data_IF_813120097367
#
_entry.id   IF_813120097367
#
_cell.length_a   1.000
_cell.length_b   1.000
_cell.length_c   1.000
_cell.angle_alpha   90.00
_cell.angle_beta   90.00
_cell.angle_gamma   90.00
#
_symmetry.space_group_name_H-M   'P 1'
#
loop_
_entity.id
_entity.type
_entity.pdbx_description
1 polymer ?
#
# COMPACT_ATOMS: atom_id res chain seq x y z
N UNK A 1 -81.94 42.06 -5.95
CA UNK A 1 -81.01 41.77 -6.89
C UNK A 1 -79.39 42.00 -6.72
N UNK A 2 -78.65 41.07 -6.45
CA UNK A 2 -77.59 40.75 -5.88
C UNK A 2 -76.73 41.03 -7.01
N UNK A 3 -75.75 41.98 -7.64
CA UNK A 3 -74.91 41.77 -8.73
C UNK A 3 -73.62 41.07 -8.24
N UNK A 4 -73.44 39.58 -8.25
CA UNK A 4 -72.65 38.95 -8.46
C UNK A 4 -71.43 39.68 -9.77
N UNK A 5 -70.60 40.09 -9.11
CA UNK A 5 -69.24 40.52 -9.36
C UNK A 5 -68.52 39.39 -9.91
N UNK A 6 -68.74 39.19 -11.43
CA UNK A 6 -67.80 37.92 -12.11
C UNK A 6 -66.74 38.51 -13.08
N UNK A 7 -65.78 38.33 -11.93
CA UNK A 7 -64.26 39.00 -12.28
C UNK A 7 -64.35 38.47 -13.79
N UNK A 8 -63.58 39.85 -14.31
CA UNK A 8 -63.18 39.25 -16.13
C UNK A 8 -62.05 38.14 -16.32
N UNK A 9 -62.04 37.85 -17.08
CA UNK A 9 -61.24 36.65 -18.07
C UNK A 9 -59.64 37.02 -17.41
N UNK A 10 -59.35 38.19 -17.63
CA UNK A 10 -58.21 38.88 -17.73
C UNK A 10 -57.59 38.68 -15.80
N UNK A 11 -58.78 39.11 -15.16
CA UNK A 11 -58.72 39.19 -13.45
C UNK A 11 -58.58 37.40 -12.91
N UNK A 12 -58.93 36.97 -13.43
CA UNK A 12 -59.17 35.19 -13.12
C UNK A 12 -57.95 34.92 -13.27
N UNK A 13 -56.85 34.97 -14.71
CA UNK A 13 -55.70 34.83 -15.17
C UNK A 13 -54.57 35.14 -14.53
N UNK A 14 -54.72 36.82 -13.72
CA UNK A 14 -53.66 37.35 -12.88
C UNK A 14 -53.90 36.96 -11.64
N UNK A 15 -55.33 35.98 -11.07
CA UNK A 15 -55.14 36.10 -9.78
C UNK A 15 -54.26 34.55 -10.00
N UNK A 16 -55.19 33.72 -10.46
CA UNK A 16 -54.42 32.63 -10.95
C UNK A 16 -52.92 31.76 -11.08
N UNK A 17 -51.93 33.49 -11.90
CA UNK A 17 -50.91 33.73 -12.04
C UNK A 17 -50.02 34.32 -10.75
N UNK A 18 -50.86 35.06 -9.94
CA UNK A 18 -50.65 35.38 -8.37
C UNK A 18 -50.79 34.23 -7.52
N UNK A 19 -51.54 33.21 -7.65
CA UNK A 19 -51.53 31.73 -6.69
C UNK A 19 -50.82 31.06 -7.06
N UNK A 20 -50.26 30.84 -8.62
CA UNK A 20 -49.28 30.02 -9.05
C UNK A 20 -47.98 30.55 -7.93
N UNK A 21 -47.72 31.35 -8.59
CA UNK A 21 -46.30 32.46 -8.05
C UNK A 21 -46.23 31.96 -6.53
N UNK A 22 -47.49 32.36 -5.48
CA UNK A 22 -47.35 32.09 -3.87
C UNK A 22 -46.89 30.83 -4.17
N UNK A 23 -47.57 29.85 -4.66
CA UNK A 23 -47.06 28.18 -4.69
C UNK A 23 -45.88 27.84 -5.47
N UNK A 24 -45.19 28.38 -5.83
CA UNK A 24 -44.06 28.43 -6.43
C UNK A 24 -43.08 28.88 -5.22
N UNK A 25 -43.34 30.11 -4.40
CA UNK A 25 -42.34 30.69 -3.50
C UNK A 25 -42.64 29.70 -2.17
N UNK A 26 -43.73 29.13 -1.66
CA UNK A 26 -43.95 27.77 -0.74
C UNK A 26 -42.99 26.71 -1.01
N UNK A 27 -43.03 26.09 -2.21
CA UNK A 27 -42.30 24.95 -3.16
C UNK A 27 -40.57 25.57 -2.49
N UNK A 28 -40.71 26.67 -2.83
CA UNK A 28 -39.24 26.94 -2.72
C UNK A 28 -38.79 27.14 -0.94
N UNK A 29 -39.43 27.68 -0.42
CA UNK A 29 -38.92 27.54 0.96
C UNK A 29 -39.05 25.98 1.47
N UNK A 30 -40.29 25.04 1.22
CA UNK A 30 -40.02 24.19 1.46
C UNK A 30 -39.08 23.14 1.23
N UNK A 31 -38.20 23.15 -0.47
CA UNK A 31 -37.43 22.58 -0.51
C UNK A 31 -35.42 23.39 -0.01
N UNK A 32 -35.93 24.65 0.40
CA UNK A 32 -35.23 25.07 1.44
C UNK A 32 -34.89 25.05 2.40
N UNK A 33 -36.10 24.64 3.38
CA UNK A 33 -36.09 24.03 4.40
C UNK A 33 -35.49 22.65 5.09
N UNK A 34 -36.05 21.54 3.35
CA UNK A 34 -35.48 20.63 3.56
C UNK A 34 -34.07 20.55 3.38
N UNK A 35 -33.43 21.07 2.81
CA UNK A 35 -32.10 21.67 2.51
C UNK A 35 -31.38 21.74 3.83
N UNK A 36 -31.75 22.54 4.69
CA UNK A 36 -31.10 23.17 5.83
C UNK A 36 -31.69 22.01 7.21
N UNK A 37 -32.73 21.47 7.16
CA UNK A 37 -32.84 20.22 7.62
C UNK A 37 -32.28 19.15 7.65
N UNK A 38 -31.65 18.66 6.17
CA UNK A 38 -30.68 17.79 5.78
C UNK A 38 -28.93 18.39 5.84
N UNK A 39 -28.75 19.26 5.94
CA UNK A 39 -27.49 19.84 5.76
C UNK A 39 -26.49 19.08 6.92
N UNK A 40 -27.30 19.03 8.54
CA UNK A 40 -26.54 18.41 9.43
C UNK A 40 -26.10 17.21 9.78
N UNK A 41 -27.17 16.10 8.64
CA UNK A 41 -26.89 14.84 8.48
C UNK A 41 -25.73 14.77 7.17
N UNK A 42 -25.16 15.36 6.37
CA UNK A 42 -24.47 15.31 5.55
C UNK A 42 -22.93 16.10 5.71
N UNK A 43 -23.18 17.52 6.51
CA UNK A 43 -22.08 17.59 7.34
C UNK A 43 -21.58 16.94 8.39
N UNK A 44 -21.92 15.87 9.12
CA UNK A 44 -21.66 14.85 10.24
C UNK A 44 -21.23 13.89 9.32
N UNK A 45 -21.53 13.44 8.28
CA UNK A 45 -20.55 12.20 7.43
C UNK A 45 -19.49 12.40 6.21
N UNK A 46 -19.56 13.87 6.30
CA UNK A 46 -18.54 14.66 5.85
C UNK A 46 -17.33 14.79 6.40
N UNK A 47 -17.32 15.19 7.75
CA UNK A 47 -16.14 15.33 8.68
C UNK A 47 -15.86 13.94 9.48
N UNK A 48 -16.60 12.83 9.47
CA UNK A 48 -16.05 11.72 9.89
C UNK A 48 -15.15 10.70 8.77
N UNK A 49 -15.64 10.61 7.72
CA UNK A 49 -14.93 10.21 6.20
C UNK A 49 -13.56 10.29 6.34
N UNK A 50 -12.97 11.26 6.53
CA UNK A 50 -11.90 12.36 6.07
C UNK A 50 -10.65 12.40 7.22
N UNK A 51 -11.01 11.62 8.77
CA UNK A 51 -9.64 11.84 9.62
C UNK A 51 -9.09 10.49 9.81
N UNK A 52 -9.19 9.40 9.34
CA UNK A 52 -8.96 7.89 9.79
C UNK A 52 -7.94 7.54 8.83
N UNK A 53 -7.43 8.45 7.97
CA UNK A 53 -6.91 7.51 6.70
C UNK A 53 -4.92 8.20 6.83
N UNK A 54 -4.77 9.08 7.06
CA UNK A 54 -3.90 10.40 6.88
C UNK A 54 -3.53 10.07 8.73
N UNK A 55 -3.96 10.07 9.90
CA UNK A 55 -3.06 10.16 11.06
C UNK A 55 -2.70 8.49 11.53
N UNK A 56 -3.19 7.87 11.36
CA UNK A 56 -2.55 6.55 11.73
C UNK A 56 -0.74 6.49 10.61
N UNK A 57 -0.53 6.79 9.60
CA UNK A 57 0.83 6.66 9.11
C UNK A 57 1.83 7.49 9.48
N UNK A 58 1.16 8.58 10.17
CA UNK A 58 2.41 9.90 10.86
C UNK A 58 2.78 9.37 12.40
N UNK A 59 1.37 8.76 12.93
CA UNK A 59 1.29 8.54 14.16
C UNK A 59 2.50 7.11 14.57
N UNK A 60 2.69 6.46 13.35
CA UNK A 60 3.39 5.24 13.09
C UNK A 60 4.80 5.58 12.30
N UNK A 61 4.48 6.54 11.62
CA UNK A 61 5.89 7.03 11.50
C UNK A 61 7.31 7.95 12.35
N UNK A 62 5.62 8.48 13.54
CA UNK A 62 6.43 9.44 14.36
C UNK A 62 7.16 8.40 15.75
N UNK A 63 6.05 7.43 16.10
CA UNK A 63 5.90 5.96 16.65
C UNK A 63 7.90 5.45 16.84
N UNK A 64 7.97 5.15 15.17
CA UNK A 64 9.32 4.24 14.72
C UNK A 64 10.44 5.80 14.47
N UNK A 65 10.32 6.82 14.23
CA UNK A 65 10.92 7.98 14.29
C UNK A 65 11.51 8.00 16.03
N UNK A 66 11.02 8.18 16.65
CA UNK A 66 10.90 8.26 18.04
C UNK A 66 11.79 6.99 18.49
N UNK A 67 11.27 5.65 17.98
CA UNK A 67 11.54 4.39 17.98
C UNK A 67 13.32 4.52 17.67
N UNK A 68 13.51 4.77 16.56
CA UNK A 68 15.06 4.65 15.98
C UNK A 68 15.78 5.87 16.50
N UNK A 69 14.89 7.03 16.76
CA UNK A 69 15.89 8.04 17.81
C UNK A 69 16.13 7.76 18.78
N UNK A 70 15.50 7.12 19.74
CA UNK A 70 15.53 6.06 20.79
C UNK A 70 16.69 5.16 20.91
N UNK A 71 16.31 4.61 20.09
CA UNK A 71 17.71 3.33 19.33
C UNK A 71 19.02 3.86 19.50
N UNK A 72 19.00 4.92 18.66
CA UNK A 72 20.88 5.61 18.29
C UNK A 72 20.92 6.42 19.27
N UNK A 73 19.76 7.06 20.14
CA UNK A 73 20.36 7.69 21.43
C UNK A 73 20.70 6.69 22.14
N UNK A 74 20.37 5.86 22.41
CA UNK A 74 20.83 4.54 23.25
C UNK A 74 21.91 3.58 22.59
N UNK A 75 22.12 3.22 21.71
CA UNK A 75 23.31 3.26 20.89
C UNK A 75 24.50 3.68 20.93
N UNK A 76 24.28 5.07 20.90
CA UNK A 76 25.56 6.51 21.22
C UNK A 76 25.87 6.63 22.85
N UNK A 77 24.98 6.02 23.72
CA UNK A 77 25.36 6.47 25.29
C UNK A 77 26.14 5.32 25.63
N UNK A 78 26.20 4.22 24.71
CA UNK A 78 26.75 3.23 25.25
C UNK A 78 28.11 3.14 24.56
N UNK A 79 28.33 4.52 23.81
CA UNK A 79 29.64 3.84 23.66
C UNK A 79 30.67 5.32 24.65
N UNK A 80 31.10 5.04 25.92
CA UNK A 80 31.84 5.67 26.39
C UNK A 80 33.26 5.26 26.14
N UNK A 81 34.42 6.19 25.48
CA UNK A 81 35.62 5.68 25.58
C UNK A 81 35.96 5.02 26.20
N UNK A 82 36.19 3.75 26.35
CA UNK A 82 37.16 2.79 26.85
C UNK A 82 38.90 3.72 26.50
N UNK A 83 39.11 4.22 27.82
CA UNK A 83 40.37 4.11 27.89
C UNK A 83 41.36 3.00 27.61
N UNK A 84 42.17 3.47 26.45
CA UNK A 84 43.35 2.73 26.07
C UNK A 84 44.15 3.30 26.92
N UNK A 85 44.60 2.25 27.75
CA UNK A 85 45.42 2.12 28.26
C UNK A 85 46.81 1.48 27.45
N UNK A 86 47.53 2.88 26.76
CA UNK A 86 48.65 2.34 26.30
C UNK A 86 49.66 1.82 27.39
N UNK A 87 50.23 1.14 27.79
CA UNK A 87 51.38 0.36 28.14
C UNK A 87 52.55 0.60 27.24
N UNK A 88 53.03 1.80 27.34
CA UNK A 88 54.63 1.94 26.89
C UNK A 88 55.39 1.19 27.74
N UNK A 89 55.65 0.09 27.48
CA UNK A 89 56.74 -0.78 28.25
C UNK A 89 58.22 -0.19 27.41
N UNK A 90 58.68 0.32 28.47
CA UNK A 90 60.44 0.20 29.01
C UNK A 90 61.37 0.29 27.65
N UNK A 91 61.83 1.43 27.78
CA UNK A 91 63.44 1.17 27.45
C UNK A 91 64.34 0.47 28.38
N UNK A 92 64.64 -0.18 27.73
CA UNK A 92 66.03 -0.62 28.46
C UNK A 92 67.20 -0.09 27.12
N UNK A 93 67.99 1.13 27.89
CA UNK A 93 69.29 1.32 28.75
C UNK A 93 69.69 0.15 28.12
N UNK A 94 70.73 0.45 26.62
CA UNK A 94 72.21 -0.55 26.94
C UNK A 94 73.43 0.95 28.26
N UNK A 95 73.82 0.04 28.98
CA UNK A 95 74.74 0.42 29.62
C UNK A 95 76.31 0.61 28.78
N UNK A 96 76.58 1.30 28.52
CA UNK A 96 78.20 1.01 28.03
C UNK A 96 78.68 0.99 29.19
N UNK A 97 79.52 0.34 29.75
CA UNK A 97 80.64 -0.13 30.54
C UNK A 97 81.94 -0.58 30.12
N UNK A 98 82.97 -0.36 30.64
CA UNK A 98 84.37 0.19 30.19
C UNK A 98 85.05 -1.44 30.49
N UNK A 99 85.98 -1.87 29.21
CA UNK A 99 87.34 -2.63 29.49
C UNK A 99 88.16 -2.10 30.81
N UNK A 100 87.89 -2.75 32.05
CA UNK A 100 89.05 -2.13 33.51
C UNK A 100 89.92 -3.71 33.17
N UNK A 101 91.20 -3.06 32.88
CA UNK A 101 92.62 -4.04 33.74
C UNK A 101 92.38 -4.61 34.78
N UNK A 102 93.05 -5.55 35.35
CA UNK A 102 93.38 -5.53 36.59
C UNK A 102 95.50 -5.69 36.01
N UNK A 103 95.66 -4.92 36.98
CA UNK A 103 97.15 -4.59 37.54
C UNK A 103 97.64 -5.99 38.45
N UNK A 104 98.46 -6.32 38.08
CA UNK A 104 99.89 -5.96 39.22
C UNK A 104 99.83 -6.08 40.98
N UNK A 105 100.57 -6.58 41.03
CA UNK A 105 101.43 -6.16 42.42
C UNK A 105 100.31 -7.48 43.75
N UNK A 106 101.19 -8.06 44.06
CA UNK A 106 102.06 -8.04 45.29
C UNK A 106 102.91 -9.36 45.34
N UNK A 107 104.17 -8.88 45.86
CA UNK A 107 104.93 -8.82 47.39
C UNK A 107 104.88 -10.00 48.13
N UNK A 108 106.06 -10.52 48.76
CA UNK A 108 107.28 -9.41 49.04
C UNK A 108 108.14 -11.29 49.82
N UNK A 109 109.52 -11.20 49.00
CA UNK A 109 110.48 -11.24 50.49
C UNK A 109 110.38 -12.58 51.23
N UNK A 110 111.33 -13.90 51.19
CA UNK A 110 112.11 -13.98 52.71
C UNK A 110 113.67 -14.68 51.87
N UNK A 111 114.37 -13.29 52.44
CA UNK A 111 115.88 -13.26 52.12
C UNK A 111 115.72 -13.05 54.17
N UNK A 112 117.00 -14.39 54.42
CA UNK A 112 117.69 -13.99 55.33
C UNK A 112 118.37 -15.49 56.16
N UNK A 113 119.12 -16.20 55.68
CA UNK A 113 120.04 -16.69 57.03
C UNK A 113 121.83 -16.88 56.32
N UNK A 114 122.68 -15.92 55.98
CA UNK A 114 123.79 -15.63 56.96
C UNK A 114 124.14 -15.08 58.59
N UNK A 115 123.90 -16.37 59.05
CA UNK A 115 124.81 -16.22 59.78
C UNK A 115 125.20 -17.21 60.93
N UNK A 116 126.60 -17.18 60.99
CA UNK A 116 127.94 -18.63 61.50
C UNK A 116 128.08 -19.38 60.71
N UNK A 117 129.82 -18.71 60.06
CA UNK A 117 130.45 -19.48 59.49
C UNK A 117 131.11 -20.31 60.73
N UNK A 118 131.48 -21.53 60.61
CA UNK A 118 132.67 -22.19 61.46
C UNK A 118 134.00 -22.05 60.93
N UNK A 119 134.93 -21.73 61.80
CA UNK A 119 136.09 -21.97 61.12
C UNK A 119 136.18 -23.23 62.13
N UNK A 120 136.74 -24.30 60.96
CA UNK A 120 137.24 -25.67 62.40
C UNK A 120 138.31 -25.91 61.50
N UNK A 121 139.85 -25.84 61.64
CA UNK A 121 140.77 -26.90 61.60
C UNK A 121 141.03 -28.22 60.17
N UNK A 122 141.94 -28.59 59.37
CA UNK A 122 142.00 -29.14 58.85
C UNK A 122 142.16 -30.49 59.27
N UNK A 123 141.01 -31.51 59.11
CA UNK A 123 141.37 -33.17 59.40
C UNK A 123 142.52 -33.64 58.83
N UNK A 124 143.30 -33.98 60.10
CA UNK A 124 144.73 -34.71 60.05
C UNK A 124 143.77 -35.70 58.74
N UNK A 125 144.87 -35.73 58.43
CA UNK A 125 145.15 -36.83 57.39
C UNK A 125 145.07 -38.59 57.63
N UNK A 126 143.77 -39.38 58.34
CA UNK A 126 143.86 -40.41 58.59
C UNK A 126 143.49 -41.41 57.22
N UNK A 127 144.28 -42.43 57.66
CA UNK A 127 144.53 -43.60 56.59
C UNK A 127 142.93 -44.10 56.03
N UNK A 128 142.88 -44.09 54.62
CA UNK A 128 142.05 -44.62 53.86
C UNK A 128 140.97 -45.65 54.53
N UNK A 129 140.02 -46.13 55.46
CA UNK A 129 139.53 -46.70 55.81
C UNK A 129 137.93 -47.02 54.73
N UNK A 130 137.93 -48.40 54.49
CA UNK A 130 136.81 -49.12 53.45
C UNK A 130 135.89 -48.45 53.48
N UNK A 131 135.37 -48.77 54.93
CA UNK A 131 133.55 -47.94 54.97
C UNK A 131 133.41 -46.59 54.51
N UNK A 132 134.61 -45.52 54.57
CA UNK A 132 133.98 -44.31 53.98
C UNK A 132 134.24 -44.75 52.39
N UNK A 133 134.30 -45.57 51.47
CA UNK A 133 134.17 -45.70 50.11
C UNK A 133 133.07 -46.30 49.98
N UNK A 134 132.45 -47.15 50.95
CA UNK A 134 130.92 -48.02 50.90
C UNK A 134 129.94 -46.87 50.85
N UNK A 135 130.23 -45.78 52.00
CA UNK A 135 128.90 -44.65 52.41
C UNK A 135 128.99 -43.34 50.57
N UNK A 136 130.01 -43.02 50.12
CA UNK A 136 129.81 -42.48 49.29
C UNK A 136 129.57 -43.31 47.93
N UNK A 137 129.83 -44.79 47.61
CA UNK A 137 129.04 -45.35 46.34
C UNK A 137 127.46 -45.74 47.21
N UNK A 138 126.85 -45.77 48.51
CA UNK A 138 125.55 -45.23 48.88
C UNK A 138 125.09 -44.01 48.35
N UNK A 139 125.58 -43.15 48.73
CA UNK A 139 124.71 -41.46 48.55
C UNK A 139 125.21 -41.44 46.95
N UNK A 140 126.25 -42.15 46.25
CA UNK A 140 125.85 -41.49 44.72
C UNK A 140 124.63 -42.85 44.41
N UNK A 141 124.30 -43.59 44.83
CA UNK A 141 123.23 -44.53 44.65
C UNK A 141 121.98 -43.92 44.81
N UNK A 142 122.36 -43.44 46.06
CA UNK A 142 120.48 -42.61 46.28
C UNK A 142 120.29 -41.51 45.56
N UNK A 143 121.45 -40.42 45.02
CA UNK A 143 121.75 -39.43 44.29
C UNK A 143 120.72 -40.43 42.62
N UNK A 144 121.71 -41.15 42.16
CA UNK A 144 121.07 -41.65 41.26
C UNK A 144 119.36 -42.01 41.00
N UNK A 145 118.79 -42.80 42.13
CA UNK A 145 117.61 -43.07 42.67
C UNK A 145 116.54 -41.93 42.62
N UNK A 146 117.03 -40.51 43.01
CA UNK A 146 116.62 -39.48 43.21
C UNK A 146 116.53 -38.84 41.92
N UNK A 147 117.38 -39.10 41.12
CA UNK A 147 117.34 -38.64 39.80
C UNK A 147 116.75 -39.57 38.89
N UNK A 148 116.17 -40.62 38.75
CA UNK A 148 115.18 -41.41 38.60
C UNK A 148 113.90 -41.27 38.82
N UNK A 149 113.39 -40.74 40.28
CA UNK A 149 112.64 -40.67 40.62
C UNK A 149 112.12 -38.89 40.28
N UNK A 150 113.01 -38.42 40.07
CA UNK A 150 112.56 -36.87 39.39
C UNK A 150 112.01 -36.73 38.10
N UNK A 151 113.07 -37.76 37.35
CA UNK A 151 112.48 -37.92 35.63
C UNK A 151 111.21 -38.91 35.56
N UNK A 152 110.88 -39.54 36.78
CA UNK A 152 109.39 -40.20 36.27
C UNK A 152 108.52 -39.06 36.92
N UNK A 153 108.33 -38.42 37.77
CA UNK A 153 107.84 -37.15 38.51
C UNK A 153 107.30 -36.41 36.94
N UNK A 154 108.44 -35.85 35.96
CA UNK A 154 108.38 -34.79 35.16
C UNK A 154 107.87 -35.81 33.97
N UNK A 155 107.94 -37.23 33.74
CA UNK A 155 106.98 -37.82 32.72
C UNK A 155 105.36 -37.88 33.08
N UNK A 156 105.34 -37.84 34.48
CA UNK A 156 103.72 -38.19 34.98
C UNK A 156 103.30 -36.34 35.02
N UNK A 157 104.11 -35.67 34.88
CA UNK A 157 103.59 -34.47 34.75
C UNK A 157 103.25 -33.91 33.40
N UNK A 158 103.94 -34.30 32.26
CA UNK A 158 103.69 -34.30 30.78
C UNK A 158 102.59 -35.01 30.69
N UNK A 159 102.57 -36.25 31.12
CA UNK A 159 100.90 -37.11 30.77
C UNK A 159 100.05 -36.12 31.53
N UNK A 160 99.92 -35.48 32.55
CA UNK A 160 98.97 -34.98 32.74
C UNK A 160 98.89 -33.73 32.06
N UNK A 161 99.10 -33.12 31.54
CA UNK A 161 99.33 -32.03 30.82
C UNK A 161 98.87 -32.24 29.40
N UNK A 162 99.40 -33.16 28.74
CA UNK A 162 98.37 -34.15 28.08
C UNK A 162 97.38 -34.34 27.99
N UNK A 163 96.95 -35.23 29.06
CA UNK A 163 95.61 -35.34 29.50
C UNK A 163 94.58 -34.24 29.80
N UNK A 164 94.87 -32.93 30.51
CA UNK A 164 94.22 -31.86 30.35
C UNK A 164 94.09 -30.98 29.32
N UNK A 165 95.57 -31.11 28.25
CA UNK A 165 95.30 -30.66 27.12
C UNK A 165 94.15 -31.05 26.01
N UNK A 166 93.90 -32.49 26.47
CA UNK A 166 92.89 -33.57 25.65
C UNK A 166 91.64 -32.79 26.28
N UNK A 167 91.20 -32.96 27.28
CA UNK A 167 90.10 -32.40 27.63
C UNK A 167 89.68 -30.88 27.79
N UNK A 168 90.29 -29.82 27.20
CA UNK A 168 90.19 -28.69 27.19
C UNK A 168 90.07 -28.52 25.54
N UNK A 169 90.31 -29.49 24.75
CA UNK A 169 90.30 -29.58 23.37
C UNK A 169 88.89 -30.52 23.20
N UNK A 170 88.71 -31.21 24.09
CA UNK A 170 87.04 -31.96 23.73
C UNK A 170 86.11 -31.22 24.63
N UNK A 171 86.50 -29.84 25.60
CA UNK A 171 85.50 -29.24 25.86
C UNK A 171 85.41 -27.98 25.24
N UNK A 172 86.38 -27.28 24.02
CA UNK A 172 86.39 -26.30 22.92
C UNK A 172 85.30 -26.90 21.96
N UNK A 173 85.48 -28.14 21.31
CA UNK A 173 84.52 -29.09 20.47
C UNK A 173 83.03 -29.22 21.01
N UNK A 174 82.88 -29.42 22.35
CA UNK A 174 81.86 -29.12 22.74
C UNK A 174 80.81 -28.04 22.56
N UNK A 175 81.79 -27.11 23.06
CA UNK A 175 80.94 -25.99 23.41
C UNK A 175 80.75 -25.46 21.38
N UNK A 176 81.72 -25.66 20.43
CA UNK A 176 81.76 -25.40 19.14
C UNK A 176 80.52 -25.86 18.79
N UNK A 177 80.09 -27.16 19.43
CA UNK A 177 79.10 -28.30 18.49
C UNK A 177 77.59 -27.43 19.13
N UNK A 178 77.65 -26.85 20.60
CA UNK A 178 76.49 -26.58 21.51
C UNK A 178 76.56 -25.24 20.24
N UNK A 179 77.11 -24.51 20.01
CA UNK A 179 76.78 -23.50 19.54
C UNK A 179 76.14 -23.16 17.90
N UNK A 180 76.75 -24.27 17.17
CA UNK A 180 76.37 -24.78 16.03
C UNK A 180 74.86 -25.16 16.04
N UNK A 181 74.34 -26.41 17.57
CA UNK A 181 73.21 -26.60 17.50
C UNK A 181 72.22 -25.42 17.94
N UNK A 182 72.35 -24.30 18.43
CA UNK A 182 71.64 -23.21 18.86
C UNK A 182 71.61 -21.99 17.87
N UNK A 183 72.67 -22.01 17.11
CA UNK A 183 72.13 -21.42 15.70
C UNK A 183 71.41 -22.36 14.90
N UNK A 184 71.49 -23.43 14.68
CA UNK A 184 70.45 -24.36 13.89
C UNK A 184 68.80 -23.94 14.43
N UNK A 185 69.19 -23.98 15.77
CA UNK A 185 67.50 -23.64 16.29
C UNK A 185 66.99 -22.41 16.30
N UNK A 186 68.05 -21.40 16.24
CA UNK A 186 67.44 -20.05 15.74
C UNK A 186 67.22 -19.47 14.35
N UNK A 187 67.85 -20.48 13.66
CA UNK A 187 66.91 -20.46 11.75
C UNK A 187 66.10 -21.15 11.85
N UNK A 188 65.75 -22.14 12.34
CA UNK A 188 64.39 -23.27 12.36
C UNK A 188 63.32 -22.42 13.15
N UNK A 189 63.50 -21.28 13.55
CA UNK A 189 62.47 -20.55 14.82
C UNK A 189 62.44 -19.75 13.71
N UNK A 190 63.40 -18.93 13.41
CA UNK A 190 63.34 -17.85 12.30
C UNK A 190 62.33 -18.25 11.05
N UNK A 191 62.69 -19.46 10.66
CA UNK A 191 61.92 -20.11 9.63
C UNK A 191 60.35 -20.49 9.72
N UNK A 192 60.57 -20.91 10.99
CA UNK A 192 59.17 -20.81 11.28
C UNK A 192 57.90 -19.95 11.79
N UNK A 193 58.69 -18.77 12.11
CA UNK A 193 58.05 -17.49 12.29
C UNK A 193 57.56 -16.92 11.25
N UNK A 194 58.78 -17.16 9.85
CA UNK A 194 58.34 -16.52 8.51
C UNK A 194 57.13 -17.14 7.97
N UNK A 195 57.59 -18.71 7.94
CA UNK A 195 56.29 -19.08 7.46
C UNK A 195 54.83 -19.29 8.55
N UNK A 196 54.57 -19.01 9.21
CA UNK A 196 53.77 -18.40 10.27
C UNK A 196 53.15 -16.85 9.60
N UNK A 197 53.52 -15.90 9.53
CA UNK A 197 53.58 -14.61 8.80
C UNK A 197 52.90 -14.90 7.32
N UNK A 198 53.55 -15.43 6.48
CA UNK A 198 53.47 -15.73 4.88
C UNK A 198 52.13 -16.39 5.30
N UNK A 199 51.66 -17.80 6.43
CA UNK A 199 50.26 -17.82 6.10
C UNK A 199 49.19 -17.28 6.66
N UNK A 200 49.56 -16.35 7.73
CA UNK A 200 48.97 -15.34 7.92
C UNK A 200 48.32 -14.26 6.71
N UNK A 201 48.97 -13.87 5.94
CA UNK A 201 49.42 -13.05 4.83
C UNK A 201 48.43 -13.51 3.81
N UNK A 202 48.66 -15.15 3.51
CA UNK A 202 47.58 -15.51 2.61
C UNK A 202 46.34 -15.66 3.02
N UNK A 203 46.33 -15.96 4.67
CA UNK A 203 44.95 -15.94 4.71
C UNK A 203 44.13 -14.52 4.09
N UNK A 204 44.63 -13.28 4.77
CA UNK A 204 44.26 -12.16 5.05
C UNK A 204 44.01 -11.94 2.80
N UNK A 205 44.67 -12.13 2.47
CA UNK A 205 44.66 -12.14 0.49
C UNK A 205 43.22 -13.49 0.14
N UNK A 206 42.91 -14.42 1.23
CA UNK A 206 41.88 -15.25 0.40
C UNK A 206 40.65 -14.62 0.85
N UNK A 207 40.84 -13.99 2.35
CA UNK A 207 39.54 -13.21 2.98
C UNK A 207 38.95 -11.97 1.75
N UNK A 208 40.33 -11.25 1.71
CA UNK A 208 39.90 -10.17 0.61
C UNK A 208 39.55 -10.36 -0.40
N UNK A 209 40.09 -11.80 -1.26
CA UNK A 209 39.20 -12.09 -2.81
C UNK A 209 37.88 -12.67 -2.37
N UNK A 210 37.64 -13.70 -1.53
CA UNK A 210 36.30 -13.60 -0.84
C UNK A 210 35.35 -12.24 -0.60
N UNK A 211 35.19 -11.44 -0.16
CA UNK A 211 35.03 -10.02 -0.04
C UNK A 211 34.76 -9.46 -1.41
N UNK A 212 35.62 -9.29 -1.76
CA UNK A 212 35.66 -9.08 -3.13
C UNK A 212 34.67 -9.86 -4.44
N UNK A 213 34.61 -10.82 -3.92
CA UNK A 213 33.28 -11.72 -4.98
C UNK A 213 32.62 -11.63 -4.35
N UNK A 214 31.61 -11.99 -3.11
CA UNK A 214 30.74 -11.08 -2.81
C UNK A 214 30.06 -9.62 -2.99
N UNK A 215 31.04 -8.38 -2.65
CA UNK A 215 30.60 -7.35 -3.14
C UNK A 215 30.57 -7.47 -4.58
N UNK A 216 30.80 -7.97 -5.65
CA UNK A 216 30.38 -8.51 -7.02
C UNK A 216 29.33 -8.87 -7.32
N UNK A 217 29.14 -10.26 -6.52
CA UNK A 217 27.93 -10.98 -6.41
C UNK A 217 26.70 -10.02 -6.44
N UNK A 218 26.82 -9.06 -4.79
CA UNK A 218 25.97 -8.18 -4.35
C UNK A 218 25.46 -6.90 -5.33
N UNK A 219 26.58 -6.89 -6.36
CA UNK A 219 26.45 -5.33 -7.32
C UNK A 219 25.48 -5.81 -8.65
N UNK A 220 26.07 -7.25 -8.75
CA UNK A 220 24.83 -7.98 -10.10
C UNK A 220 23.56 -7.96 -9.59
N UNK A 221 23.41 -8.51 -7.87
CA UNK A 221 21.94 -8.46 -7.73
C UNK A 221 21.28 -7.45 -8.02
N UNK A 222 21.60 -6.09 -7.37
CA UNK A 222 21.32 -4.90 -7.61
C UNK A 222 21.21 -4.32 -9.08
N UNK A 223 22.29 -4.94 -10.21
CA UNK A 223 21.59 -4.70 -11.37
C UNK A 223 20.54 -5.41 -11.94
N UNK A 224 20.45 -6.84 -11.92
CA UNK A 224 19.57 -7.41 -11.78
C UNK A 224 18.00 -6.56 -11.10
N UNK A 225 17.91 -6.40 -10.27
CA UNK A 225 17.01 -6.17 -9.47
C UNK A 225 16.45 -4.60 -10.16
N UNK A 226 17.40 -3.80 -10.57
CA UNK A 226 17.20 -2.63 -11.42
C UNK A 226 16.67 -2.66 -12.74
N UNK A 227 16.91 -3.88 -13.60
CA UNK A 227 16.96 -4.45 -14.79
C UNK A 227 15.56 -5.07 -14.74
N UNK A 228 14.85 -5.50 -13.77
CA UNK A 228 13.55 -6.07 -13.46
C UNK A 228 12.70 -4.88 -12.98
N UNK A 229 13.19 -4.32 -12.19
CA UNK A 229 11.92 -2.78 -12.27
C UNK A 229 12.16 -2.01 -13.23
N UNK A 230 12.78 -1.70 -14.05
CA UNK A 230 12.51 -1.19 -15.43
C UNK A 230 11.59 -2.52 -16.16
N UNK A 231 11.96 -3.15 -16.77
CA UNK A 231 10.79 -4.39 -17.25
C UNK A 231 9.79 -4.21 -17.02
N UNK A 232 9.24 -4.15 -15.03
CA UNK A 232 8.07 -3.90 -14.73
C UNK A 232 7.27 -2.49 -15.30
N UNK A 233 8.22 -1.18 -15.31
CA UNK A 233 7.70 -0.03 -15.36
C UNK A 233 7.34 -0.25 -16.97
N UNK A 234 8.59 -0.95 -17.93
CA UNK A 234 7.84 -0.63 -19.21
C UNK A 234 6.73 -1.56 -19.50
N UNK A 235 6.58 -2.77 -18.88
CA UNK A 235 5.43 -3.65 -19.04
C UNK A 235 4.05 -2.96 -18.63
N UNK A 236 4.00 -2.10 -17.14
CA UNK A 236 3.05 -1.11 -16.89
C UNK A 236 2.77 -0.22 -17.77
N UNK A 237 4.23 0.68 -18.79
CA UNK A 237 3.16 1.60 -19.41
C UNK A 237 2.38 1.16 -20.74
N UNK A 238 3.11 -0.33 -21.19
CA UNK A 238 2.62 -1.15 -21.94
C UNK A 238 0.80 -1.31 -21.91
N UNK A 239 0.64 -2.05 -20.41
CA UNK A 239 -0.14 -1.89 -20.40
C UNK A 239 -1.74 -0.49 -20.30
N UNK A 240 -0.86 0.15 -19.96
CA UNK A 240 -1.32 2.04 -19.38
C UNK A 240 -1.84 2.64 -21.23
N UNK A 241 -0.48 2.38 -22.06
CA UNK A 241 -1.32 2.37 -23.44
C UNK A 241 -1.97 1.94 -23.71
N UNK A 242 -2.44 0.68 -23.65
CA UNK A 242 -3.12 -0.21 -24.26
C UNK A 242 -4.59 0.15 -23.58
N UNK A 243 -5.25 0.83 -22.46
CA UNK A 243 -6.01 0.88 -21.43
C UNK A 243 -6.62 2.41 -22.24
N UNK A 244 -5.86 3.10 -22.63
CA UNK A 244 -6.23 4.53 -23.75
C UNK A 244 -6.36 4.21 -24.50
N UNK A 245 -5.71 3.14 -25.44
CA UNK A 245 -6.24 3.07 -26.81
C UNK A 245 -7.75 2.31 -26.97
N UNK A 246 -8.56 1.75 -25.73
CA UNK A 246 -9.36 1.18 -25.58
C UNK A 246 -10.48 2.46 -25.01
N UNK A 247 -10.09 3.25 -24.22
CA UNK A 247 -10.75 4.01 -23.50
C UNK A 247 -10.83 5.17 -24.72
N UNK A 248 -9.96 5.20 -26.07
CA UNK A 248 -10.24 6.26 -26.98
C UNK A 248 -11.02 5.85 -27.52
N UNK A 249 -11.19 3.98 -28.33
CA UNK A 249 -12.05 3.81 -29.53
C UNK A 249 -13.31 3.55 -28.90
N UNK A 250 -13.98 3.40 -27.08
CA UNK A 250 -14.88 3.73 -26.90
C UNK A 250 -15.55 5.31 -27.26
N UNK A 251 -14.71 6.16 -26.71
CA UNK A 251 -14.93 7.40 -27.13
C UNK A 251 -15.47 7.72 -28.16
N UNK A 252 -14.93 7.53 -29.37
CA UNK A 252 -15.14 7.65 -30.71
C UNK A 252 -16.11 6.63 -31.11
N UNK A 253 -16.77 5.66 -30.64
CA UNK A 253 -18.26 4.70 -30.78
C UNK A 253 -19.08 5.43 -29.84
N UNK A 254 -19.08 6.85 -29.14
CA UNK A 254 -19.83 7.19 -28.24
C UNK A 254 -20.05 8.72 -29.47
N UNK A 255 -19.16 9.01 -29.99
CA UNK A 255 -19.71 10.38 -30.94
C UNK A 255 -20.07 9.56 -31.95
N UNK A 256 -19.89 8.07 -32.65
CA UNK A 256 -20.69 7.77 -33.88
C UNK A 256 -21.81 7.77 -33.23
N UNK A 257 -22.31 6.76 -31.81
CA UNK A 257 -23.68 7.03 -31.47
C UNK A 257 -24.47 8.56 -31.55
N UNK A 258 -23.81 9.52 -30.83
CA UNK A 258 -24.34 10.91 -31.05
C UNK A 258 -24.47 11.72 -32.35
N UNK A 259 -23.82 11.23 -33.17
CA UNK A 259 -24.06 11.85 -34.40
C UNK A 259 -25.23 10.93 -35.20
N UNK A 260 -24.83 9.71 -35.02
CA UNK A 260 -26.41 8.42 -35.57
C UNK A 260 -27.57 9.62 -34.44
N UNK A 261 -27.47 9.44 -33.83
CA UNK A 261 -28.68 9.99 -33.28
C UNK A 261 -28.99 11.36 -33.60
N UNK A 262 -28.07 12.15 -33.58
CA UNK A 262 -28.20 13.52 -34.26
C UNK A 262 -28.90 13.75 -35.59
N UNK A 263 -28.25 12.71 -36.71
CA UNK A 263 -29.29 12.61 -37.78
C UNK A 263 -30.84 12.27 -37.63
N UNK A 264 -30.80 11.45 -37.20
CA UNK A 264 -32.29 10.60 -36.52
C UNK A 264 -33.25 11.38 -36.03
N UNK A 265 -32.36 12.66 -35.08
CA UNK A 265 -33.24 13.63 -34.60
C UNK A 265 -33.60 14.56 -35.66
N UNK A 266 -32.93 15.06 -36.43
CA UNK A 266 -32.98 15.76 -37.82
C UNK A 266 -33.63 15.30 -38.94
N UNK A 267 -33.87 13.94 -38.96
CA UNK A 267 -34.53 13.33 -39.78
C UNK A 267 -36.38 13.22 -39.27
N UNK A 268 -36.43 13.81 -37.86
CA UNK A 268 -38.04 13.65 -37.41
C UNK A 268 -38.26 14.91 -37.15
N UNK A 269 -36.98 16.29 -37.17
CA UNK A 269 -37.76 17.46 -37.14
C UNK A 269 -38.26 17.74 -38.78
N UNK A 270 -37.44 17.30 -40.05
CA UNK A 270 -37.83 17.23 -41.37
C UNK A 270 -39.38 16.80 -41.44
N UNK A 271 -39.70 15.14 -40.96
CA UNK A 271 -40.57 14.62 -40.81
C UNK A 271 -41.99 15.60 -40.76
N UNK A 272 -42.08 15.87 -39.06
CA UNK A 272 -42.59 16.96 -38.53
C UNK A 272 -42.94 18.04 -39.78
N UNK A 273 -41.72 19.02 -39.89
CA UNK A 273 -42.09 20.34 -40.68
C UNK A 273 -42.95 19.37 -41.60
N UNK A 274 -42.90 18.32 -42.81
CA UNK A 274 -43.42 18.02 -43.78
C UNK A 274 -45.10 17.81 -43.53
N UNK A 275 -45.13 16.86 -42.49
CA UNK A 275 -46.57 16.89 -41.54
C UNK A 275 -47.46 18.42 -41.19
N UNK A 276 -46.69 19.24 -40.57
CA UNK A 276 -46.76 20.88 -40.69
C UNK A 276 -47.65 21.35 -41.70
N UNK A 277 -46.21 21.25 -42.51
CA UNK A 277 -46.92 22.06 -44.00
C UNK A 277 -48.14 21.22 -44.84
N UNK A 278 -48.11 19.79 -44.67
CA UNK A 278 -49.52 19.69 -45.30
C UNK A 278 -50.70 19.69 -44.20
N UNK A 279 -50.75 19.76 -42.92
CA UNK A 279 -51.89 20.20 -41.90
C UNK A 279 -52.17 21.67 -42.27
N UNK A 280 -51.23 22.38 -42.58
CA UNK A 280 -51.22 23.91 -42.77
C UNK A 280 -52.46 24.16 -44.01
N UNK A 281 -51.85 23.41 -45.24
CA UNK A 281 -52.33 23.39 -46.34
C UNK A 281 -53.99 23.00 -46.41
N UNK A 282 -54.17 21.41 -45.68
CA UNK A 282 -55.23 20.77 -45.58
C UNK A 282 -56.22 21.90 -44.71
N UNK A 283 -55.87 22.74 -43.91
CA UNK A 283 -56.52 23.59 -43.47
C UNK A 283 -56.69 24.79 -43.86
N UNK A 284 -55.92 25.47 -45.06
CA UNK A 284 -55.97 26.39 -45.86
C UNK A 284 -57.23 25.52 -46.93
N UNK A 285 -56.97 24.65 -47.55
CA UNK A 285 -58.28 24.35 -48.32
C UNK A 285 -59.44 24.07 -48.10
N UNK A 286 -59.66 23.64 -46.60
CA UNK A 286 -60.79 23.64 -46.11
C UNK A 286 -61.32 24.74 -45.52
N UNK A 287 -60.69 25.88 -45.46
CA UNK A 287 -61.04 27.10 -45.35
C UNK A 287 -61.76 27.77 -46.62
N UNK A 288 -60.95 27.51 -47.44
CA UNK A 288 -61.50 27.67 -49.01
C UNK A 288 -62.81 27.53 -49.48
N UNK A 289 -63.29 25.97 -48.91
CA UNK A 289 -65.06 25.42 -48.94
C UNK A 289 -65.15 26.02 -48.63
N UNK A 290 -65.16 26.18 -47.13
CA UNK A 290 -65.93 27.16 -46.55
C UNK A 290 -66.35 28.02 -46.67
N UNK A 291 -65.12 29.23 -47.00
CA UNK A 291 -65.85 30.38 -47.87
C UNK A 291 -66.38 30.21 -49.37
N UNK A 292 -66.06 28.92 -50.08
CA UNK A 292 -67.31 28.48 -51.50
C UNK A 292 -68.37 28.57 -50.58
N UNK A 293 -68.78 27.44 -50.28
CA UNK A 293 -70.13 27.16 -49.24
C UNK A 293 -70.47 27.96 -48.99
N UNK A 294 -69.85 29.02 -47.69
CA UNK A 294 -70.72 30.82 -47.64
C UNK A 294 -71.33 31.37 -48.64
N UNK A 295 -70.28 31.43 -50.37
CA UNK A 295 -70.52 32.54 -50.90
C UNK A 295 -71.73 31.85 -51.74
N UNK A 296 -72.26 30.53 -52.10
CA UNK A 296 -72.87 29.51 -52.88
C UNK A 296 -74.45 30.09 -51.56
N UNK A 297 -74.21 29.77 -50.20
CA UNK A 297 -75.52 29.96 -49.29
C UNK A 297 -75.65 31.41 -49.27
N UNK A 298 -75.19 32.25 -49.16
CA UNK A 298 -75.75 33.58 -49.64
C UNK A 298 -75.90 34.27 -51.08
N UNK A 299 -75.58 33.48 -52.59
CA UNK A 299 -76.01 33.72 -53.39
C UNK A 299 -77.58 32.68 -53.44
N UNK A 300 -77.92 31.50 -52.75
CA UNK A 300 -79.29 30.95 -52.71
C UNK A 300 -80.10 31.78 -51.91
N UNK A 301 -79.68 32.55 -50.48
CA UNK A 301 -80.37 33.46 -50.02
C UNK A 301 -81.45 34.74 -50.73
N UNK A 302 -79.97 35.21 -51.34
CA UNK A 302 -80.19 36.33 -52.30
C UNK A 302 -81.22 36.16 -53.00
N UNK A 303 -80.93 35.03 -53.97
CA UNK A 303 -82.23 34.42 -54.87
C UNK A 303 -83.45 34.26 -54.06
N UNK A 304 -83.41 33.67 -52.95
CA UNK A 304 -85.02 33.83 -52.59
C UNK A 304 -85.59 35.14 -51.75
N UNK A 305 -84.36 36.24 -51.86
CA UNK A 305 -84.46 37.20 -51.24
C UNK A 305 -85.49 38.51 -52.27
N UNK A 306 -84.73 37.90 -53.68
CA UNK A 306 -84.97 38.30 -54.95
C UNK A 306 -86.58 37.64 -55.13
N UNK A 307 -86.79 36.32 -54.89
CA UNK A 307 -88.28 35.70 -55.15
C UNK A 307 -88.88 36.29 -54.36
N UNK A 308 -88.70 36.43 -53.40
CA UNK A 308 -90.17 37.10 -52.20
C UNK A 308 -90.15 38.49 -52.38
N UNK A 309 -89.38 39.13 -53.36
CA UNK A 309 -89.25 40.57 -53.52
C UNK A 309 -90.30 40.62 -54.58
N UNK A 310 -90.04 39.85 -55.66
CA UNK A 310 -91.17 39.52 -56.92
C UNK A 310 -92.23 38.94 -56.18
N UNK A 311 -92.14 37.92 -55.88
CA UNK A 311 -93.57 37.86 -55.15
C UNK A 311 -94.76 38.93 -54.77
N UNK A 312 -93.51 39.93 -53.53
CA UNK A 312 -94.31 40.68 -52.56
C UNK A 312 -94.87 41.71 -53.67
N UNK A 313 -93.48 42.14 -54.78
CA UNK A 313 -94.28 43.04 -55.74
C UNK A 313 -95.82 42.34 -56.74
N UNK A 314 -95.74 41.63 -56.81
CA UNK A 314 -96.63 41.03 -57.61
C UNK A 314 -98.19 40.78 -56.23
N UNK A 315 -98.04 40.39 -55.81
CA UNK A 315 -99.03 40.99 -53.71
C UNK A 315 -99.39 42.04 -54.26
N UNK A 316 -98.09 43.10 -53.84
CA UNK A 316 -99.16 44.37 -54.07
C UNK A 316 -99.49 45.22 -55.10
N UNK A 317 -98.75 44.12 -56.02
CA UNK A 317 -99.69 44.88 -57.71
C UNK A 317 -101.18 44.34 -57.16
N UNK A 318 -101.16 43.15 -57.27
CA UNK A 318 -102.69 42.09 -56.91
C UNK A 318 -103.64 43.10 -56.00
N UNK A 319 -102.80 43.42 -54.62
CA UNK A 319 -103.23 44.03 -53.96
C UNK A 319 -104.03 45.76 -54.32
N UNK A 320 -103.02 46.35 -54.99
CA UNK A 320 -103.24 47.41 -55.50
C UNK A 320 -104.74 47.40 -56.51
N UNK A 321 -104.19 46.06 -57.32
CA UNK A 321 -105.63 45.53 -57.98
C UNK A 321 -106.75 45.31 -57.66
N UNK A 322 -106.84 44.30 -56.34
CA UNK A 322 -108.08 44.15 -55.23
C UNK A 322 -108.28 45.39 -55.00
N UNK A 323 -107.53 46.62 -54.46
CA UNK A 323 -107.98 47.18 -53.27
C UNK A 323 -108.44 48.35 -54.71
N UNK A 324 -108.03 48.41 -55.73
CA UNK A 324 -108.83 49.53 -56.54
C UNK A 324 -109.79 49.09 -57.36
N UNK A 325 -110.00 47.61 -57.22
CA UNK A 325 -111.15 46.56 -57.37
C UNK A 325 -112.35 46.64 -56.18
N UNK A 326 -111.80 46.65 -55.12
CA UNK A 326 -112.60 46.51 -53.53
C UNK A 326 -112.84 48.12 -53.32
N UNK A 327 -112.17 49.23 -53.54
CA UNK A 327 -112.41 50.38 -53.82
C UNK A 327 -113.74 50.43 -54.71
N UNK A 328 -113.46 49.58 -55.51
CA UNK A 328 -114.60 49.70 -56.47
C UNK A 328 -116.00 48.79 -55.99
N UNK A 329 -115.42 47.79 -55.61
CA UNK A 329 -116.55 46.92 -55.03
C UNK A 329 -116.93 47.10 -53.40
N UNK A 330 -115.80 47.74 -52.57
CA UNK A 330 -116.36 48.02 -51.33
C UNK A 330 -116.62 49.79 -51.45
N UNK A 331 -117.37 50.80 -52.29
CA UNK A 331 -117.92 51.32 -52.78
C UNK A 331 -119.14 50.30 -52.92
N UNK A 332 -119.42 49.42 -53.01
CA UNK A 332 -120.64 47.98 -53.11
C UNK A 332 -120.93 47.21 -52.03
N UNK A 333 -119.67 46.82 -51.63
CA UNK A 333 -119.95 45.97 -50.19
C UNK A 333 -118.81 46.05 -49.34
N UNK A 334 -119.10 45.71 -47.74
CA UNK A 334 -118.51 45.90 -47.17
C UNK A 334 -118.66 44.42 -46.42
N UNK A 335 -117.78 43.36 -45.86
CA UNK A 335 -117.94 42.53 -44.56
C UNK A 335 -117.34 42.39 -43.53
N UNK A 336 -117.72 42.07 -42.11
CA UNK A 336 -117.89 42.28 -40.99
C UNK A 336 -116.30 41.39 -40.59
N UNK A 337 -115.64 42.66 -39.42
CA UNK A 337 -114.31 41.94 -38.52
C UNK A 337 -114.71 40.54 -37.82
N UNK A 338 -115.36 39.96 -37.52
CA UNK A 338 -115.53 38.70 -36.80
C UNK A 338 -114.96 37.62 -37.64
N UNK A 339 -115.28 37.52 -38.74
CA UNK A 339 -114.58 36.28 -39.17
C UNK A 339 -113.36 36.19 -39.31
N UNK A 340 -112.48 37.85 -39.20
CA UNK A 340 -111.13 37.88 -39.45
C UNK A 340 -110.53 37.94 -37.91
N UNK A 341 -111.42 37.48 -36.90
CA UNK A 341 -110.52 37.38 -35.71
C UNK A 341 -110.41 36.09 -35.40
N UNK A 342 -111.44 34.90 -36.10
CA UNK A 342 -111.42 33.36 -36.06
C UNK A 342 -110.14 32.78 -36.48
N UNK A 343 -109.76 33.25 -37.85
CA UNK A 343 -108.67 32.65 -38.05
C UNK A 343 -107.15 32.93 -37.53
N UNK A 344 -107.09 34.31 -36.99
CA UNK A 344 -106.05 34.59 -36.41
C UNK A 344 -106.03 33.90 -34.74
N UNK A 345 -107.06 33.66 -34.40
CA UNK A 345 -107.00 32.55 -33.17
C UNK A 345 -106.38 30.88 -33.17
N UNK A 346 -107.01 30.61 -34.11
CA UNK A 346 -106.14 29.33 -34.98
C UNK A 346 -104.73 28.99 -35.18
N UNK A 347 -104.13 30.34 -35.38
CA UNK A 347 -102.74 30.19 -36.18
C UNK A 347 -101.95 30.83 -34.35
N UNK A 348 -102.62 31.21 -33.71
CA UNK A 348 -101.69 31.35 -32.29
C UNK A 348 -101.83 30.00 -31.30
N UNK A 349 -102.54 29.00 -31.71
CA UNK A 349 -102.84 27.91 -31.02
C UNK A 349 -101.64 26.88 -31.60
N UNK A 350 -101.42 26.82 -32.52
CA UNK A 350 -100.21 26.13 -33.53
C UNK A 350 -98.88 26.54 -33.36
N UNK A 351 -98.77 27.56 -33.28
CA UNK A 351 -97.91 28.07 -32.73
C UNK A 351 -97.06 28.09 -31.34
N UNK A 352 -98.20 27.94 -30.30
CA UNK A 352 -98.37 27.33 -29.07
C UNK A 352 -97.71 26.24 -28.27
N UNK A 353 -98.07 24.85 -29.55
CA UNK A 353 -97.75 23.46 -29.44
C UNK A 353 -96.44 23.27 -29.93
N UNK A 354 -96.00 24.29 -31.28
CA UNK A 354 -94.66 23.87 -31.76
C UNK A 354 -93.59 24.25 -30.52
N UNK A 355 -93.73 25.48 -29.74
CA UNK A 355 -93.20 25.92 -28.68
C UNK A 355 -92.86 25.15 -27.42
N UNK A 356 -93.90 24.34 -27.35
CA UNK A 356 -94.36 23.31 -26.00
C UNK A 356 -93.16 22.27 -26.47
N UNK A 357 -93.23 21.69 -27.51
CA UNK A 357 -92.45 20.62 -27.97
C UNK A 357 -91.03 20.70 -27.89
N UNK A 358 -90.81 21.81 -28.28
CA UNK A 358 -89.09 21.92 -28.49
C UNK A 358 -88.72 22.61 -27.24
N UNK A 359 -89.34 23.00 -26.24
CA UNK A 359 -88.77 22.89 -24.60
C UNK A 359 -88.79 21.68 -24.62
N UNK A 360 -89.68 20.67 -24.80
CA UNK A 360 -89.74 19.22 -23.88
C UNK A 360 -88.29 18.52 -24.65
N UNK A 361 -87.99 18.57 -25.74
CA UNK A 361 -86.36 18.10 -26.29
C UNK A 361 -85.26 18.58 -25.89
N UNK A 362 -85.61 19.94 -25.76
CA UNK A 362 -84.39 20.38 -25.48
C UNK A 362 -84.12 19.74 -23.58
N UNK A 363 -85.18 19.79 -22.88
CA UNK A 363 -84.81 19.43 -21.83
C UNK A 363 -84.26 18.12 -21.52
N UNK A 364 -84.76 16.93 -23.05
CA UNK A 364 -84.53 15.74 -22.16
C UNK A 364 -82.93 15.62 -23.01
N UNK A 365 -82.08 16.42 -23.99
CA UNK A 365 -81.47 16.29 -24.48
C UNK A 365 -80.25 16.99 -23.39
N UNK A 366 -80.74 17.83 -22.40
CA UNK A 366 -79.83 18.41 -21.24
C UNK A 366 -79.77 17.18 -20.29
N UNK A 367 -80.82 16.33 -20.18
CA UNK A 367 -80.47 15.13 -18.99
C UNK A 367 -80.12 14.20 -19.90
N UNK A 368 -80.14 14.02 -21.04
CA UNK A 368 -78.90 12.62 -21.61
C UNK A 368 -77.58 13.09 -21.46
N UNK A 369 -77.20 14.24 -21.74
CA UNK A 369 -75.35 15.33 -21.29
C UNK A 369 -75.14 15.05 -20.16
N UNK A 370 -76.27 15.10 -19.33
CA UNK A 370 -75.74 15.22 -17.98
C UNK A 370 -75.96 13.67 -17.30
N UNK A 371 -76.29 12.79 -17.80
CA UNK A 371 -76.48 11.28 -17.33
C UNK A 371 -74.84 10.94 -18.08
N UNK A 372 -74.72 11.44 -19.41
CA UNK A 372 -73.05 11.09 -19.58
C UNK A 372 -72.40 11.58 -19.50
N UNK A 373 -71.96 12.61 -18.90
CA UNK A 373 -71.22 13.46 -18.24
C UNK A 373 -70.67 12.59 -16.90
N UNK A 374 -71.92 12.40 -16.39
CA UNK A 374 -71.76 11.93 -14.90
C UNK A 374 -71.20 10.28 -14.91
N UNK A 375 -71.85 9.81 -16.20
CA UNK A 375 -70.75 8.16 -16.23
C UNK A 375 -69.18 7.82 -16.57
N UNK A 376 -69.66 8.99 -17.53
CA UNK A 376 -67.47 9.38 -17.45
C UNK A 376 -66.73 9.89 -16.80
N UNK A 377 -67.43 10.52 -15.80
CA UNK A 377 -66.81 10.76 -14.45
C UNK A 377 -66.44 9.50 -13.41
N UNK A 378 -67.63 8.88 -13.49
CA UNK A 378 -67.55 7.55 -13.13
C UNK A 378 -66.33 6.71 -13.63
N UNK A 379 -66.54 6.59 -14.45
CA UNK A 379 -65.30 5.52 -15.72
C UNK A 379 -63.97 5.99 -14.93
N UNK A 380 -63.98 7.31 -15.07
CA UNK A 380 -62.61 8.29 -14.54
C UNK A 380 -62.06 7.69 -13.46
N UNK A 381 -63.03 7.78 -12.23
CA UNK A 381 -62.85 7.58 -10.67
C UNK A 381 -62.36 6.35 -10.64
N UNK A 382 -63.20 4.96 -11.30
CA UNK A 382 -62.56 3.63 -11.13
C UNK A 382 -61.14 3.28 -11.64
N UNK A 383 -60.91 4.42 -12.88
CA UNK A 383 -59.50 3.85 -13.06
C UNK A 383 -58.72 4.72 -12.22
N UNK A 384 -58.99 5.74 -11.78
CA UNK A 384 -58.02 6.35 -10.72
C UNK A 384 -57.41 5.12 -9.81
N UNK A 385 -59.19 4.36 -9.33
CA UNK A 385 -59.08 3.61 -8.42
C UNK A 385 -57.86 2.50 -8.32
N UNK A 386 -58.31 1.75 -9.50
CA UNK A 386 -57.62 1.13 -10.59
C UNK A 386 -56.40 0.93 -10.56
N UNK A 387 -55.46 2.16 -10.83
CA UNK A 387 -54.28 2.53 -11.17
C UNK A 387 -53.63 2.75 -9.77
N UNK A 388 -54.23 3.36 -8.66
CA UNK A 388 -53.79 3.58 -7.06
C UNK A 388 -53.57 1.99 -6.53
N UNK A 389 -54.88 1.16 -7.06
CA UNK A 389 -53.98 -0.16 -6.10
C UNK A 389 -53.59 -0.97 -7.00
N UNK A 390 -52.76 -0.93 -8.13
CA UNK A 390 -52.11 -1.05 -9.13
C UNK A 390 -50.31 -0.81 -8.32
N UNK A 391 -50.38 -0.07 -8.60
CA UNK A 391 -49.01 1.22 -8.30
C UNK A 391 -48.76 0.49 -6.62
N UNK A 392 -49.73 0.34 -5.54
CA UNK A 392 -49.88 0.09 -4.08
C UNK A 392 -49.16 -1.28 -4.17
N UNK A 393 -49.60 -2.06 -5.73
CA UNK A 393 -49.58 -3.76 -5.24
C UNK A 393 -47.93 -3.70 -5.63
N UNK A 394 -47.27 -3.25 -6.69
CA UNK A 394 -46.36 -2.94 -7.46
C UNK A 394 -44.68 -2.27 -6.22
N UNK A 395 -45.51 -1.36 -5.65
CA UNK A 395 -44.58 -1.01 -4.72
C UNK A 395 -44.44 -2.33 -3.41
N UNK A 396 -44.74 -2.65 -2.91
CA UNK A 396 -45.47 -3.97 -2.20
C UNK A 396 -44.78 -4.96 -2.61
N UNK A 397 -44.74 -5.44 -3.86
CA UNK A 397 -43.55 -6.23 -4.37
C UNK A 397 -42.14 -5.74 -4.41
N UNK A 398 -41.82 -4.58 -4.52
CA UNK A 398 -40.79 -4.00 -5.20
C UNK A 398 -40.10 -3.87 -3.31
N UNK A 399 -40.54 -3.88 -2.57
CA UNK A 399 -40.81 -3.73 -0.88
C UNK A 399 -40.17 -4.90 -0.65
N UNK A 400 -40.86 -6.35 -1.03
CA UNK A 400 -41.07 -7.07 -0.66
C UNK A 400 -39.26 -7.80 -0.95
N UNK A 401 -39.15 -7.66 -2.67
CA UNK A 401 -38.02 -8.18 -3.34
C UNK A 401 -36.93 -7.52 -2.57
N UNK A 402 -36.97 -6.37 -2.14
CA UNK A 402 -35.88 -5.40 -1.35
C UNK A 402 -35.85 -5.84 -0.03
N UNK A 403 -36.68 -6.49 1.06
CA UNK A 403 -36.39 -7.16 1.82
C UNK A 403 -35.75 -8.25 1.71
N UNK A 404 -35.96 -9.29 0.66
CA UNK A 404 -35.59 -10.50 0.40
C UNK A 404 -34.32 -10.60 0.32
N UNK A 405 -33.64 -9.10 -0.55
CA UNK A 405 -32.41 -9.30 -0.59
C UNK A 405 -31.68 -8.56 0.19
N UNK A 406 -32.24 -7.67 0.99
CA UNK A 406 -31.41 -7.60 2.69
C UNK A 406 -31.59 -8.47 3.23
N UNK A 407 -32.42 -9.31 3.14
CA UNK A 407 -32.61 -10.80 4.33
C UNK A 407 -31.12 -11.82 3.82
N UNK A 408 -30.94 -11.72 2.52
CA UNK A 408 -29.96 -12.86 1.93
C UNK A 408 -28.40 -12.02 1.93
N UNK A 409 -28.34 -10.94 1.92
CA UNK A 409 -27.40 -10.18 2.35
C UNK A 409 -27.03 -10.07 3.89
N UNK A 410 -27.65 -9.99 4.61
CA UNK A 410 -27.27 -10.31 5.79
C UNK A 410 -27.32 -11.70 6.49
N UNK A 411 -28.15 -12.56 5.89
CA UNK A 411 -27.33 -14.23 5.91
C UNK A 411 -25.65 -14.26 5.59
N UNK A 412 -25.31 -13.85 4.19
CA UNK A 412 -24.24 -13.96 3.64
C UNK A 412 -23.10 -13.48 4.27
N UNK A 413 -23.68 -12.01 5.10
CA UNK A 413 -22.84 -11.30 6.01
C UNK A 413 -22.38 -12.55 7.12
N UNK A 414 -23.56 -12.76 8.20
CA UNK A 414 -23.40 -13.73 9.16
C UNK A 414 -22.29 -14.37 8.29
N UNK A 415 -22.42 -15.27 7.25
CA UNK A 415 -21.64 -16.42 7.39
C UNK A 415 -20.28 -15.98 7.26
N UNK A 416 -20.14 -14.86 6.28
CA UNK A 416 -18.85 -14.30 6.29
C UNK A 416 -18.26 -14.26 7.76
N UNK A 417 -18.71 -13.62 8.50
CA UNK A 417 -18.80 -14.01 10.17
C UNK A 417 -18.12 -14.41 10.85
N UNK A 418 -19.03 -15.73 10.49
CA UNK A 418 -18.70 -16.66 10.95
C UNK A 418 -17.40 -17.82 10.65
N UNK A 419 -17.31 -17.43 9.55
CA UNK A 419 -16.11 -17.92 8.32
C UNK A 419 -15.01 -17.58 9.31
N UNK A 420 -14.64 -16.17 9.19
CA UNK A 420 -13.66 -15.46 9.74
C UNK A 420 -13.49 -15.87 11.02
N UNK A 421 -14.54 -15.94 11.65
CA UNK A 421 -14.33 -16.45 13.87
C UNK A 421 -13.36 -17.93 13.46
N UNK A 422 -14.25 -18.73 12.54
CA UNK A 422 -13.54 -19.84 12.52
C UNK A 422 -12.28 -20.23 11.77
N UNK A 423 -11.62 -19.56 10.77
CA UNK A 423 -10.43 -19.33 10.58
C UNK A 423 -9.42 -18.75 11.42
N UNK A 424 -9.61 -17.59 12.21
CA UNK A 424 -9.66 -16.89 13.02
C UNK A 424 -8.78 -18.29 14.36
N UNK A 425 -9.62 -18.83 14.74
CA UNK A 425 -9.67 -20.06 16.39
C UNK A 425 -9.24 -21.16 15.13
N UNK A 426 -8.62 -21.68 14.11
CA UNK A 426 -7.90 -22.67 13.41
C UNK A 426 -6.72 -22.17 13.36
N UNK A 427 -6.49 -20.54 13.09
CA UNK A 427 -4.98 -20.40 13.63
C UNK A 427 -4.50 -20.44 15.14
N UNK A 428 -5.46 -20.11 16.25
CA UNK A 428 -4.91 -19.96 16.98
C UNK A 428 -4.81 -21.42 17.88
N UNK A 429 -5.91 -22.06 17.30
CA UNK A 429 -4.90 -23.56 17.26
C UNK A 429 -3.89 -24.19 16.92
N UNK A 430 -3.89 -24.17 15.58
CA UNK A 430 -2.81 -24.23 15.06
C UNK A 430 -1.19 -23.33 15.67
N UNK A 431 -1.33 -22.50 16.26
CA UNK A 431 -0.14 -21.38 17.07
C UNK A 431 -0.02 -22.53 18.68
N UNK A 432 -1.59 -22.89 19.69
CA UNK A 432 -0.88 -23.43 20.42
C UNK A 432 -0.36 -24.59 20.22
N UNK A 433 -0.61 -25.59 18.58
CA UNK A 433 0.06 -26.58 18.75
C UNK A 433 1.92 -26.46 18.76
N UNK A 434 1.91 -25.64 17.80
CA UNK A 434 3.13 -25.23 17.52
C UNK A 434 4.37 -24.52 18.37
N UNK A 435 3.31 -24.08 19.78
CA UNK A 435 3.84 -23.91 21.31
C UNK A 435 3.94 -25.24 21.92
N UNK A 436 3.11 -26.39 21.97
CA UNK A 436 3.39 -27.33 22.63
C UNK A 436 4.14 -28.72 21.73
N UNK A 437 4.74 -27.90 20.88
CA UNK A 437 5.68 -28.78 19.82
C UNK A 437 7.00 -28.75 20.18
N UNK A 438 7.08 -27.47 20.27
CA UNK A 438 8.22 -26.14 21.51
C UNK A 438 8.69 -26.47 22.41
N UNK A 439 7.41 -26.75 23.27
CA UNK A 439 8.00 -26.96 24.52
C UNK A 439 8.08 -28.40 24.73
N UNK A 440 7.30 -29.50 23.91
CA UNK A 440 7.99 -31.00 24.02
C UNK A 440 9.55 -30.79 23.50
N UNK A 441 9.92 -30.37 22.59
CA UNK A 441 11.19 -30.49 22.13
C UNK A 441 12.13 -29.83 22.64
N UNK A 442 12.38 -29.15 23.28
CA UNK A 442 12.56 -28.21 24.79
C UNK A 442 12.51 -29.36 25.86
N UNK A 443 11.94 -29.91 26.34
CA UNK A 443 11.66 -31.00 27.13
C UNK A 443 12.42 -32.14 26.92
N UNK A 444 12.67 -32.47 25.69
CA UNK A 444 13.63 -33.54 25.08
C UNK A 444 15.00 -32.59 25.19
N UNK A 445 15.36 -32.04 25.09
CA UNK A 445 16.56 -30.76 24.93
C UNK A 445 16.98 -31.45 26.29
N UNK A 446 16.40 -30.23 27.43
CA UNK A 446 16.61 -30.57 28.65
C UNK A 446 17.01 -32.14 29.13
N UNK A 447 15.81 -32.93 28.96
CA UNK A 447 16.33 -34.20 29.46
C UNK A 447 17.99 -35.00 28.71
N UNK A 448 18.16 -34.85 27.09
CA UNK A 448 19.31 -34.80 26.91
C UNK A 448 20.50 -34.02 27.11
N UNK A 449 20.18 -32.69 27.98
CA UNK A 449 21.38 -32.02 28.03
C UNK A 449 21.85 -32.33 29.88
N UNK A 450 20.55 -32.61 30.40
CA UNK A 450 20.80 -33.35 31.98
C UNK A 450 21.32 -34.66 32.06
N UNK A 451 21.26 -35.78 31.00
CA UNK A 451 21.65 -36.79 30.95
C UNK A 451 23.51 -36.88 30.56
N UNK A 452 23.28 -36.02 29.40
CA UNK A 452 24.80 -35.57 28.96
C UNK A 452 25.43 -33.83 28.97
N UNK A 453 25.34 -34.48 30.80
CA UNK A 453 25.94 -32.83 31.44
C UNK A 453 27.43 -32.61 31.18
N UNK A 454 28.16 -32.89 29.95
CA UNK A 454 29.06 -33.15 29.64
C UNK A 454 28.83 -31.79 27.93
N UNK A 455 29.33 -30.58 27.82
CA UNK A 455 29.14 -30.30 26.50
C UNK A 455 29.97 -31.26 25.42
N UNK A 456 29.87 -30.53 24.14
CA UNK A 456 30.54 -31.59 23.01
C UNK A 456 31.81 -31.25 22.84
N UNK A 457 32.02 -29.61 23.41
CA UNK A 457 33.69 -29.61 23.69
C UNK A 457 34.20 -30.32 24.65
N UNK A 458 33.71 -30.28 26.18
CA UNK A 458 34.25 -30.85 27.07
C UNK A 458 34.25 -32.25 27.20
N UNK A 459 33.38 -33.00 26.52
CA UNK A 459 33.59 -34.43 26.12
C UNK A 459 34.85 -34.53 25.05
N UNK A 460 34.97 -33.69 23.85
CA UNK A 460 36.25 -33.89 23.52
C UNK A 460 37.53 -33.51 23.74
N UNK A 461 37.33 -32.26 25.03
CA UNK A 461 38.83 -32.52 25.55
C UNK A 461 39.12 -33.55 27.06
N UNK A 462 38.09 -33.87 27.51
CA UNK A 462 37.99 -35.05 28.50
C UNK A 462 38.22 -36.43 28.14
N UNK A 463 37.78 -36.41 26.29
CA UNK A 463 38.29 -37.72 25.69
C UNK A 463 39.75 -37.37 25.37
N UNK A 464 39.81 -36.33 24.93
CA UNK A 464 41.62 -35.97 24.56
C UNK A 464 42.59 -36.63 25.99
N UNK A 465 41.93 -35.90 27.21
CA UNK A 465 42.68 -36.31 28.46
C UNK A 465 42.47 -37.54 29.16
N UNK A 466 41.47 -38.23 29.11
CA UNK A 466 41.23 -39.30 29.13
C UNK A 466 42.18 -41.04 28.70
N UNK A 467 41.98 -40.04 27.07
CA UNK A 467 42.95 -41.09 26.06
C UNK A 467 44.60 -41.02 26.71
N UNK A 468 44.38 -39.12 26.74
CA UNK A 468 46.31 -39.70 27.58
C UNK A 468 46.30 -40.19 28.63
N UNK A 469 45.48 -40.21 29.44
CA UNK A 469 45.72 -41.05 31.02
C UNK A 469 45.16 -42.55 30.96
N UNK A 470 45.51 -43.00 29.71
CA UNK A 470 44.95 -44.56 29.90
C UNK A 470 43.61 -44.85 30.17
N UNK A 471 42.51 -44.38 30.72
CA UNK A 471 41.60 -44.66 31.45
C UNK A 471 40.32 -45.31 30.60
N UNK A 472 40.32 -44.23 28.76
CA UNK A 472 39.67 -45.40 27.73
C UNK A 472 39.52 -46.79 27.62
N UNK A 473 38.52 -47.67 28.27
CA UNK A 473 37.98 -49.23 28.08
C UNK A 473 37.76 -49.18 26.94
N UNK A 474 38.41 -49.90 25.80
CA UNK A 474 37.38 -49.82 24.67
C UNK A 474 36.17 -51.08 24.59
N UNK A 475 35.18 -50.16 24.45
CA UNK A 475 34.04 -50.37 24.13
C UNK A 475 33.40 -49.96 22.75
#
# INVERSE_FOLDING_TARGET
MQQTLSLSVSERHLIEKRLEAKRLKEQRLCFQQKAQQNAPKYATNATLRARHQTGRDKRLIIRHLGERLARVALAHESQKPTKVTIQRNSKVVEPQIPVVEPETDKEFIDEERERFGPAHRPPRTKKTNVWAQICMKEKEAEELEEKKEKEKRKLAAVELYEELSKQEMEKRMQKRADRKDMEKYAVETGNQYNAWKEAEKERERVEQIKLQKEAKLRQEELQDAMSQQKKRIERQRKFEMLAVERAKRQLDEEKALRETKKEKERDQVRRIREENIKSIQTRREQKIRDQEEDIQLQQQAAALLDKRERERQEELASIRAKQTQRTRLALLHVKTPEERAKEDEEKSRRIQARLEQQEVEQSQAREKKRKEALQYQMRGIQQQKEERRQQFQEERMREEEYAKECKKQYDEWKIKQYREFVAKREKEIGYKEIVKQQMQQDKVRMQREETDGMSRVEVALNTKLLNDLGLMNKV
#
